data_IF_515986598344
#
_entry.id   IF_515986598344
#
_cell.length_a   1.000
_cell.length_b   1.000
_cell.length_c   1.000
_cell.angle_alpha   90.00
_cell.angle_beta   90.00
_cell.angle_gamma   90.00
#
_symmetry.space_group_name_H-M   'P 1'
#
loop_
_entity.id
_entity.type
_entity.pdbx_description
1 polymer ?
#
# COMPACT_ATOMS: atom_id res chain seq x y z
N UNK A 1 -18.82 50.82 0.61
CA UNK A 1 -17.91 51.06 1.91
C UNK A 1 -17.89 49.81 2.30
N UNK A 2 -16.19 48.96 2.30
CA UNK A 2 -15.88 47.63 2.81
C UNK A 2 -16.55 46.70 2.96
N UNK A 3 -15.81 45.42 1.87
CA UNK A 3 -15.92 44.10 2.35
C UNK A 3 -14.61 43.84 2.84
N UNK A 4 -14.92 42.97 4.15
CA UNK A 4 -13.95 42.44 5.00
C UNK A 4 -13.42 41.20 4.51
N UNK A 5 -12.32 40.70 3.54
CA UNK A 5 -11.18 39.53 2.92
C UNK A 5 -11.19 39.08 4.35
N UNK A 6 -11.67 37.66 4.84
CA UNK A 6 -10.54 36.74 5.88
C UNK A 6 -10.19 35.90 5.30
N UNK A 7 -9.00 36.30 4.54
CA UNK A 7 -7.71 35.85 4.53
C UNK A 7 -7.42 34.32 5.08
N UNK A 8 -7.80 33.27 4.63
CA UNK A 8 -7.52 31.97 5.24
C UNK A 8 -6.01 31.72 5.53
N UNK A 9 -5.23 31.48 6.73
CA UNK A 9 -3.94 31.60 7.30
C UNK A 9 -3.51 30.25 6.87
N UNK A 10 -2.57 30.44 5.66
CA UNK A 10 -1.55 28.75 5.09
C UNK A 10 -0.86 28.60 6.83
N UNK A 11 -0.92 27.23 7.12
CA UNK A 11 -0.05 26.78 7.98
C UNK A 11 0.90 26.48 7.56
N UNK A 12 2.21 26.62 7.07
CA UNK A 12 3.25 26.36 6.40
C UNK A 12 3.45 25.09 6.98
N UNK A 13 3.25 23.66 6.57
CA UNK A 13 3.62 22.45 6.94
C UNK A 13 5.58 22.37 6.07
N UNK A 14 6.70 22.98 7.37
CA UNK A 14 7.62 22.37 7.24
C UNK A 14 7.80 21.17 7.65
N UNK A 15 7.81 20.27 7.08
CA UNK A 15 8.27 18.65 6.61
C UNK A 15 9.66 18.73 6.76
N UNK A 16 10.66 18.84 8.10
CA UNK A 16 11.82 19.41 7.88
C UNK A 16 12.72 18.11 6.92
N UNK A 17 12.93 18.07 5.57
CA UNK A 17 13.31 17.40 5.06
C UNK A 17 15.37 17.38 5.90
N UNK A 18 15.60 16.78 6.76
CA UNK A 18 16.53 16.33 7.49
C UNK A 18 17.87 15.97 6.70
N UNK A 19 18.72 16.60 5.90
CA UNK A 19 19.39 16.20 5.24
C UNK A 19 20.01 14.86 6.18
N UNK A 20 19.57 13.84 6.29
CA UNK A 20 20.27 12.59 7.00
C UNK A 20 20.85 11.98 6.43
N UNK A 21 22.49 12.00 6.75
CA UNK A 21 22.96 10.94 6.90
C UNK A 21 22.77 9.42 6.73
N UNK A 22 22.98 8.95 5.61
CA UNK A 22 21.98 7.59 5.14
C UNK A 22 22.65 6.41 6.20
N UNK A 23 21.70 5.85 6.88
CA UNK A 23 22.25 4.75 7.89
C UNK A 23 22.92 3.70 7.30
N UNK A 24 24.32 3.43 8.00
CA UNK A 24 25.09 2.26 7.59
C UNK A 24 24.59 0.98 7.76
N UNK A 25 23.04 0.85 7.74
CA UNK A 25 22.65 -0.30 7.04
C UNK A 25 22.22 -0.26 5.47
N UNK A 26 21.92 1.04 4.63
CA UNK A 26 21.36 0.92 3.63
C UNK A 26 22.01 0.44 2.60
N UNK A 27 23.22 0.77 2.72
CA UNK A 27 24.34 0.21 1.24
C UNK A 27 24.10 -1.51 1.36
N UNK A 28 23.78 -1.87 2.41
CA UNK A 28 23.39 -4.18 2.94
C UNK A 28 22.31 -4.14 2.02
N UNK A 29 20.96 -3.19 2.64
CA UNK A 29 20.16 -3.53 2.51
C UNK A 29 19.60 -3.43 0.66
N UNK A 30 20.23 -2.38 -0.23
CA UNK A 30 20.40 -2.28 -1.45
C UNK A 30 20.96 -3.29 -2.49
N UNK A 31 22.18 -4.13 -1.55
CA UNK A 31 22.95 -5.08 -1.95
C UNK A 31 21.84 -5.97 -2.08
N UNK A 32 21.22 -6.54 -1.01
CA UNK A 32 20.78 -7.50 -0.75
C UNK A 32 19.26 -7.57 -1.77
N UNK A 33 18.36 -6.86 -2.02
CA UNK A 33 17.55 -6.51 -3.10
C UNK A 33 18.15 -6.66 -3.81
N UNK A 34 19.17 -6.07 -4.67
CA UNK A 34 19.73 -6.18 -5.96
C UNK A 34 20.16 -7.65 -6.29
N UNK A 35 20.28 -8.70 -4.99
CA UNK A 35 20.70 -10.03 -5.49
C UNK A 35 19.55 -10.72 -5.12
N UNK A 36 18.04 -10.33 -4.66
CA UNK A 36 16.84 -11.08 -4.45
C UNK A 36 16.44 -11.73 -5.69
N UNK A 37 16.09 -12.52 -6.72
CA UNK A 37 15.71 -13.06 -7.11
C UNK A 37 14.29 -13.72 -6.72
N UNK A 38 13.14 -13.16 -7.73
CA UNK A 38 11.73 -12.91 -7.52
C UNK A 38 11.51 -14.13 -9.00
N UNK A 39 10.56 -15.25 -7.75
CA UNK A 39 9.66 -16.32 -8.79
C UNK A 39 8.69 -15.52 -8.92
N UNK A 40 7.75 -16.54 -10.02
CA UNK A 40 6.35 -16.03 -9.71
C UNK A 40 5.57 -16.97 -8.56
N UNK A 41 4.35 -16.16 -7.92
CA UNK A 41 4.09 -16.45 -6.75
C UNK A 41 2.51 -17.23 -7.78
N UNK A 42 2.31 -18.59 -7.18
CA UNK A 42 1.25 -18.83 -7.65
C UNK A 42 -0.25 -18.44 -6.58
N UNK A 43 -0.58 -17.51 -6.43
CA UNK A 43 -1.49 -16.81 -5.46
C UNK A 43 -1.67 -15.19 -6.16
N UNK A 44 -2.85 -14.73 -5.35
CA UNK A 44 -3.02 -13.67 -5.86
C UNK A 44 -2.41 -12.28 -4.80
N UNK A 45 -2.06 -11.17 -5.29
CA UNK A 45 -1.34 -10.26 -4.56
C UNK A 45 -2.09 -9.10 -4.02
N UNK A 46 -2.42 -8.56 -2.91
CA UNK A 46 -3.21 -7.46 -2.57
C UNK A 46 -1.66 -6.35 -1.88
N UNK A 47 -1.86 -5.02 -2.94
CA UNK A 47 -0.70 -3.96 -2.17
C UNK A 47 -1.47 -2.88 -2.43
N UNK A 48 -1.04 -2.31 -1.30
CA UNK A 48 -1.54 -1.19 -0.29
C UNK A 48 -0.75 0.09 -0.83
N UNK A 49 -0.92 0.53 -1.25
CA UNK A 49 -0.18 1.60 -2.32
C UNK A 49 -0.87 3.11 -1.77
N UNK A 50 0.78 3.64 -1.72
CA UNK A 50 0.49 4.84 -1.06
C UNK A 50 0.25 6.44 -2.49
N UNK A 51 -0.56 6.99 -2.36
CA UNK A 51 -1.34 7.81 -3.68
C UNK A 51 -0.09 9.81 -3.33
N UNK A 52 0.31 10.01 -2.07
CA UNK A 52 0.68 11.42 -1.70
C UNK A 52 2.02 11.46 -2.20
N UNK A 53 2.95 11.88 -3.35
CA UNK A 53 2.75 10.79 -4.94
C UNK A 53 2.89 9.96 -4.84
N UNK A 54 2.73 9.02 -5.88
CA UNK A 54 2.54 7.45 -5.98
C UNK A 54 4.57 7.09 -6.06
N UNK A 55 4.87 6.33 -5.70
CA UNK A 55 6.20 6.03 -5.64
C UNK A 55 6.91 5.71 -6.78
N UNK A 56 6.18 5.00 -7.60
CA UNK A 56 6.17 4.67 -9.39
C UNK A 56 5.53 4.83 -10.35
N UNK A 57 5.94 4.67 -11.35
CA UNK A 57 4.56 4.63 -12.24
C UNK A 57 3.46 3.82 -12.47
N UNK A 58 4.06 2.52 -12.86
CA UNK A 58 3.28 1.48 -12.92
C UNK A 58 2.24 1.26 -11.49
N UNK A 59 1.07 1.27 -11.94
CA UNK A 59 -0.40 1.11 -10.73
C UNK A 59 0.22 0.14 -10.00
N UNK A 60 0.85 -0.92 -10.60
CA UNK A 60 0.88 -2.52 -9.47
C UNK A 60 2.25 -2.37 -8.65
N UNK A 61 3.24 -1.46 -8.70
CA UNK A 61 3.94 -1.39 -8.32
C UNK A 61 5.36 -2.65 -8.63
N UNK A 62 4.92 -2.86 -9.68
CA UNK A 62 5.91 -4.37 -10.58
C UNK A 62 5.39 -5.55 -10.13
N UNK A 63 4.36 -5.68 -9.45
CA UNK A 63 3.83 -7.09 -9.02
C UNK A 63 3.56 -7.94 -10.08
N UNK A 64 2.45 -7.43 -11.23
CA UNK A 64 1.70 -7.93 -12.13
C UNK A 64 2.35 -9.11 -12.32
N UNK A 65 3.83 -9.01 -12.84
CA UNK A 65 4.83 -9.70 -13.80
C UNK A 65 4.88 -11.16 -12.68
N UNK A 66 4.36 -11.15 -11.32
CA UNK A 66 4.79 -12.32 -10.49
C UNK A 66 3.34 -12.71 -9.86
N UNK A 67 2.53 -12.24 -9.91
CA UNK A 67 1.59 -12.58 -9.13
C UNK A 67 0.40 -13.39 -10.08
N UNK A 68 0.47 -14.72 -10.02
CA UNK A 68 -0.17 -15.38 -11.28
C UNK A 68 -1.67 -15.48 -11.00
N UNK A 69 -2.15 -15.69 -10.01
CA UNK A 69 -3.41 -14.56 -9.69
C UNK A 69 -3.93 -13.20 -10.06
N UNK A 70 -3.41 -12.34 -9.96
CA UNK A 70 -3.83 -11.05 -10.61
C UNK A 70 -3.10 -10.61 -8.85
N UNK A 71 -3.41 -9.32 -9.17
CA UNK A 71 -2.99 -7.81 -8.26
C UNK A 71 -4.25 -7.35 -8.20
N UNK A 72 -4.60 -7.14 -6.87
CA UNK A 72 -5.40 -5.69 -6.16
C UNK A 72 -4.97 -4.89 -5.50
N UNK A 73 -5.62 -3.47 -5.89
CA UNK A 73 -4.57 -2.44 -5.54
C UNK A 73 -5.33 -1.56 -4.72
N UNK A 74 -4.82 -1.26 -3.42
CA UNK A 74 -5.95 -0.70 -2.72
C UNK A 74 -4.81 0.76 -2.23
N UNK A 75 -5.74 1.61 -2.76
CA UNK A 75 -4.82 2.82 -2.40
C UNK A 75 -5.05 3.49 -1.17
N UNK A 76 -4.02 3.98 -0.49
CA UNK A 76 -3.94 4.55 0.76
C UNK A 76 -3.70 5.92 0.71
N UNK A 77 -3.99 6.94 1.52
CA UNK A 77 -3.61 7.97 1.88
C UNK A 77 -2.40 8.59 2.27
N UNK A 78 -1.39 9.48 1.45
CA UNK A 78 -0.26 9.52 2.40
C UNK A 78 0.86 9.25 1.10
N UNK A 79 1.97 9.37 1.86
CA UNK A 79 3.48 8.99 1.54
C UNK A 79 3.93 7.71 1.95
N UNK A 80 4.80 7.02 0.78
CA UNK A 80 5.26 5.91 1.77
C UNK A 80 5.76 5.57 2.97
N UNK A 81 6.82 6.77 3.33
CA UNK A 81 7.54 7.09 4.06
C UNK A 81 6.13 7.13 5.82
N UNK A 82 5.14 7.65 5.45
CA UNK A 82 4.46 8.14 6.71
C UNK A 82 3.15 6.85 6.77
N UNK A 83 2.94 6.05 5.64
CA UNK A 83 1.52 4.99 5.64
C UNK A 83 1.25 4.78 7.06
N UNK A 84 2.41 3.88 7.68
CA UNK A 84 2.08 3.31 9.34
C UNK A 84 2.17 4.43 10.39
N UNK A 85 2.05 5.49 10.04
CA UNK A 85 2.32 6.95 10.86
C UNK A 85 1.01 7.14 11.18
N UNK A 86 0.74 8.27 12.67
CA UNK A 86 -0.14 8.47 12.76
C UNK A 86 -1.97 7.89 12.55
N UNK A 87 -2.45 8.84 11.94
CA UNK A 87 -4.22 8.39 11.75
C UNK A 87 -3.95 7.54 10.48
N UNK A 88 -2.99 7.44 9.71
CA UNK A 88 -2.66 6.73 8.48
C UNK A 88 -2.84 5.13 8.64
N UNK A 89 -2.01 4.86 9.48
CA UNK A 89 -1.72 3.52 10.51
C UNK A 89 -3.20 3.07 10.27
N UNK A 90 -4.32 3.81 11.18
CA UNK A 90 -5.55 3.22 11.08
C UNK A 90 -6.40 2.86 10.25
N UNK A 91 -6.12 4.00 8.75
CA UNK A 91 -6.46 3.57 7.50
C UNK A 91 -5.97 2.69 7.07
N UNK A 92 -4.19 2.60 6.73
CA UNK A 92 -4.31 1.24 6.61
C UNK A 92 -4.74 -0.42 7.63
N UNK A 93 -4.74 -0.27 8.46
CA UNK A 93 -5.58 -1.29 9.03
C UNK A 93 -6.77 -1.70 9.00
N UNK A 94 -7.56 -0.60 8.75
CA UNK A 94 -9.14 -1.09 8.00
C UNK A 94 -9.02 -1.73 6.78
N UNK A 95 -8.53 -1.01 6.03
CA UNK A 95 -8.62 -1.50 4.56
C UNK A 95 -7.68 -3.02 4.45
N UNK A 96 -6.60 -3.69 5.41
CA UNK A 96 -6.19 -4.56 5.40
C UNK A 96 -7.60 -5.57 6.13
N UNK A 97 -7.66 -5.35 7.54
CA UNK A 97 -9.14 -5.98 7.70
C UNK A 97 -10.16 -6.45 6.94
N UNK A 98 -10.30 -5.74 5.92
CA UNK A 98 -11.38 -5.75 4.76
C UNK A 98 -10.78 -6.83 3.60
N UNK A 99 -9.27 -6.14 3.36
CA UNK A 99 -8.96 -7.19 2.71
C UNK A 99 -8.94 -8.73 2.78
N UNK A 100 -8.83 -8.75 4.25
CA UNK A 100 -8.86 -10.03 4.82
C UNK A 100 -9.89 -11.01 4.77
N UNK A 101 -11.31 -10.22 5.64
CA UNK A 101 -12.20 -10.34 5.14
C UNK A 101 -13.03 -10.72 4.20
N UNK A 102 -12.70 -10.23 2.95
CA UNK A 102 -12.92 -10.59 1.69
C UNK A 102 -12.79 -11.83 1.51
N UNK A 103 -11.04 -12.30 1.81
CA UNK A 103 -10.34 -14.06 1.48
C UNK A 103 -11.25 -14.69 1.98
N UNK A 104 -11.57 -14.79 3.31
CA UNK A 104 -12.50 -15.23 4.12
C UNK A 104 -13.77 -15.92 3.54
N UNK A 105 -14.35 -14.36 3.24
CA UNK A 105 -15.51 -15.14 2.47
C UNK A 105 -15.28 -15.85 1.67
N UNK A 106 -14.51 -15.58 0.39
CA UNK A 106 -14.71 -16.22 -0.86
C UNK A 106 -14.05 -17.56 -0.40
N UNK A 107 -13.35 -18.05 0.47
CA UNK A 107 -13.01 -19.51 1.03
C UNK A 107 -14.27 -20.17 1.43
N UNK A 108 -14.43 -19.78 2.06
CA UNK A 108 -16.00 -20.50 2.90
C UNK A 108 -17.18 -20.35 1.58
N UNK A 109 -17.35 -19.42 1.04
CA UNK A 109 -18.34 -20.08 -0.49
C UNK A 109 -17.06 -20.65 -1.25
N UNK A 110 -16.45 -20.51 -1.57
CA UNK A 110 -15.68 -21.87 -2.51
C UNK A 110 -16.08 -23.03 -1.70
N UNK A 111 -16.06 -23.73 -0.46
CA UNK A 111 -15.54 -24.60 0.54
C UNK A 111 -17.52 -25.29 0.25
N UNK A 112 -18.43 -24.34 0.31
CA UNK A 112 -19.99 -24.32 0.19
C UNK A 112 -20.37 -25.10 -1.42
N UNK A 113 -19.96 -24.38 -2.23
CA UNK A 113 -20.17 -24.52 -3.61
C UNK A 113 -19.11 -26.44 -4.08
N UNK A 114 -18.31 -26.66 -3.35
CA UNK A 114 -17.42 -27.98 -3.38
C UNK A 114 -18.44 -28.80 -2.63
N UNK A 115 -19.25 -28.60 -1.80
CA UNK A 115 -20.15 -29.51 -0.93
C UNK A 115 -21.03 -29.85 -1.80
N UNK A 116 -21.80 -29.21 -2.33
CA UNK A 116 -23.58 -29.15 -3.17
C UNK A 116 -23.59 -30.27 -4.32
N UNK A 117 -22.32 -30.33 -4.83
CA UNK A 117 -22.24 -31.48 -6.24
C UNK A 117 -22.49 -33.22 -5.85
N UNK A 118 -24.03 -33.45 -5.70
CA UNK A 118 -23.87 -34.95 -5.93
C UNK A 118 -23.55 -35.60 -6.84
N UNK A 119 -22.69 -36.72 -6.76
CA UNK A 119 -22.30 -37.57 -8.05
C UNK A 119 -23.92 -38.04 -8.62
#
# INVERSE_FOLDING_TARGET
MRLRSVARAVVPGRSSQRRGVMPPFVPGLRGAMGRHDLTPFDGAITVFRAVDPPSVADPQLGWGRYAMRGVTVVDIPGHHLNLVESWRAGVLGSRIAAALDSVTQRDAEASRLSSDHPA
#
